data_IF_462078248050
#
_entry.id   IF_462078248050
#
_cell.length_a   1.000
_cell.length_b   1.000
_cell.length_c   1.000
_cell.angle_alpha   90.00
_cell.angle_beta   90.00
_cell.angle_gamma   90.00
#
_symmetry.space_group_name_H-M   'P 1'
#
loop_
_entity.id
_entity.type
_entity.pdbx_description
1 polymer ?
#
# COMPACT_ATOMS: atom_id res chain seq x y z
N UNK A 1 -33.11 -15.86 -15.92
CA UNK A 1 -33.34 -16.28 -14.52
C UNK A 1 -31.80 -16.33 -13.29
N UNK A 2 -30.71 -15.67 -13.56
CA UNK A 2 -29.49 -15.84 -13.29
C UNK A 2 -28.93 -14.58 -12.30
N UNK A 3 -29.36 -13.75 -12.92
CA UNK A 3 -29.02 -12.16 -12.30
C UNK A 3 -29.58 -11.94 -11.12
N UNK A 4 -30.38 -12.08 -10.70
CA UNK A 4 -31.21 -12.14 -9.12
C UNK A 4 -30.39 -12.89 -7.67
N UNK A 5 -30.00 -14.03 -7.82
CA UNK A 5 -29.62 -14.78 -7.32
C UNK A 5 -27.63 -13.89 -6.70
N UNK A 6 -27.43 -14.20 -7.71
CA UNK A 6 -25.70 -13.53 -8.12
C UNK A 6 -25.95 -11.89 -7.40
N UNK A 7 -26.82 -11.05 -7.28
CA UNK A 7 -26.76 -9.66 -7.15
C UNK A 7 -26.77 -10.23 -5.36
N UNK A 8 -28.54 -11.26 -4.92
CA UNK A 8 -28.24 -11.57 -3.24
C UNK A 8 -26.99 -11.73 -2.57
N UNK A 9 -26.44 -12.88 -3.61
CA UNK A 9 -25.43 -13.25 -2.77
C UNK A 9 -24.02 -12.16 -2.40
N UNK A 10 -23.80 -10.82 -3.39
CA UNK A 10 -23.41 -10.37 -3.04
C UNK A 10 -23.63 -8.98 -2.09
N UNK A 11 -24.93 -8.87 -2.12
CA UNK A 11 -25.17 -8.07 -1.08
C UNK A 11 -25.14 -9.01 0.39
N UNK A 12 -25.50 -10.02 0.37
CA UNK A 12 -25.39 -10.71 1.66
C UNK A 12 -23.75 -10.88 2.08
N UNK A 13 -22.74 -10.66 1.22
CA UNK A 13 -21.65 -10.80 1.72
C UNK A 13 -21.12 -9.28 2.13
N UNK A 14 -21.86 -8.50 1.24
CA UNK A 14 -21.40 -7.30 1.91
C UNK A 14 -22.08 -6.36 3.27
N UNK A 15 -23.49 -7.05 3.62
CA UNK A 15 -23.87 -7.31 5.31
C UNK A 15 -22.97 -7.91 6.02
N UNK A 16 -22.94 -8.93 5.82
CA UNK A 16 -21.61 -9.45 6.50
C UNK A 16 -20.51 -8.90 6.63
N UNK A 17 -20.24 -8.16 6.28
CA UNK A 17 -18.82 -7.59 6.32
C UNK A 17 -18.83 -6.05 7.39
N UNK A 18 -19.78 -5.96 7.76
CA UNK A 18 -20.45 -5.11 8.47
C UNK A 18 -20.11 -3.45 8.63
N UNK A 19 -19.55 -3.21 7.14
CA UNK A 19 -19.34 -2.10 6.74
C UNK A 19 -20.38 -0.97 6.56
N UNK A 20 -21.16 -1.35 6.32
CA UNK A 20 -22.69 -0.59 6.11
C UNK A 20 -23.62 -0.64 7.46
N UNK A 21 -24.47 0.39 7.55
CA UNK A 21 -25.71 0.32 8.65
C UNK A 21 -26.28 1.34 7.91
N UNK A 22 -27.56 0.74 7.95
CA UNK A 22 -28.44 1.74 8.32
C UNK A 22 -29.23 3.41 9.09
N UNK A 23 -28.37 2.72 10.21
CA UNK A 23 -28.32 4.36 11.36
C UNK A 23 -27.67 5.00 11.02
N UNK A 24 -27.96 6.53 10.19
CA UNK A 24 -26.80 7.75 10.11
C UNK A 24 -26.10 8.34 11.27
N UNK A 25 -26.21 7.98 12.91
CA UNK A 25 -25.71 8.36 13.77
C UNK A 25 -24.08 7.29 13.91
N UNK A 26 -24.56 6.31 13.30
CA UNK A 26 -23.38 5.14 13.10
C UNK A 26 -22.52 5.32 12.05
N UNK A 27 -22.70 6.04 10.43
CA UNK A 27 -22.21 6.54 9.60
C UNK A 27 -20.87 7.34 9.82
N UNK A 28 -19.94 6.59 9.56
CA UNK A 28 -18.95 7.75 9.18
C UNK A 28 -18.64 7.80 7.55
N UNK A 29 -19.07 9.31 7.57
CA UNK A 29 -18.82 9.50 5.85
C UNK A 29 -16.90 10.35 6.00
N UNK A 30 -16.55 9.55 5.36
CA UNK A 30 -15.31 9.57 4.33
C UNK A 30 -15.00 10.87 4.49
N UNK A 31 -15.65 11.73 3.31
CA UNK A 31 -15.23 12.89 3.54
C UNK A 31 -15.01 13.80 4.64
N UNK A 32 -16.26 13.61 5.74
CA UNK A 32 -15.61 14.34 7.25
C UNK A 32 -14.59 13.86 7.76
N UNK A 33 -14.21 13.20 7.37
CA UNK A 33 -12.64 12.44 7.85
C UNK A 33 -11.90 12.89 7.54
N UNK A 34 -11.68 13.13 6.33
CA UNK A 34 -11.11 13.63 4.97
C UNK A 34 -10.69 14.93 5.76
N UNK A 35 -11.16 15.66 5.51
CA UNK A 35 -11.57 17.44 6.02
C UNK A 35 -10.89 17.51 7.27
N UNK A 36 -11.03 16.53 8.16
CA UNK A 36 -10.35 16.54 9.86
C UNK A 36 -8.84 16.54 9.23
N UNK A 37 -8.64 16.42 8.41
CA UNK A 37 -6.76 15.81 8.25
C UNK A 37 -6.27 16.90 7.16
N UNK A 38 -7.50 17.49 6.77
CA UNK A 38 -6.68 18.67 5.40
C UNK A 38 -5.65 19.58 5.76
N UNK A 39 -5.73 20.25 6.72
CA UNK A 39 -4.71 21.02 7.55
C UNK A 39 -3.01 20.25 7.95
N UNK A 40 -3.40 19.30 7.82
CA UNK A 40 -2.19 18.27 8.27
C UNK A 40 -2.57 17.09 9.33
N UNK A 41 -2.12 15.83 8.89
CA UNK A 41 -2.92 14.78 10.01
C UNK A 41 -2.56 13.85 9.14
N UNK A 42 -3.06 12.83 9.67
CA UNK A 42 -2.88 11.25 9.10
C UNK A 42 -4.62 10.47 9.52
N UNK A 43 -4.63 9.54 8.20
CA UNK A 43 -6.49 8.95 8.41
C UNK A 43 -5.84 7.55 8.65
N UNK A 44 -6.00 6.85 9.85
CA UNK A 44 -5.79 5.62 9.89
C UNK A 44 -6.83 4.24 9.47
N UNK A 45 -6.52 3.68 8.14
CA UNK A 45 -7.49 2.49 8.23
C UNK A 45 -7.05 1.55 8.38
N UNK A 46 -7.32 0.72 9.95
CA UNK A 46 -7.55 -0.74 9.74
C UNK A 46 -7.68 -1.63 9.57
N UNK A 47 -7.14 -2.33 8.66
CA UNK A 47 -7.63 -3.64 8.22
C UNK A 47 -7.60 -4.99 8.49
N UNK A 48 -6.46 -4.89 10.05
CA UNK A 48 -6.08 -6.08 10.63
C UNK A 48 -7.19 -7.14 10.57
N UNK A 49 -7.44 -8.10 10.50
CA UNK A 49 -8.02 -9.46 10.90
C UNK A 49 -9.47 -9.11 9.55
N UNK A 50 -9.25 -8.79 9.09
CA UNK A 50 -10.71 -8.37 8.27
C UNK A 50 -10.70 -9.72 7.05
N UNK A 51 -12.14 -9.82 6.69
CA UNK A 51 -11.88 -10.72 5.18
C UNK A 51 -11.26 -9.99 4.33
N UNK A 52 -10.83 -10.48 3.27
CA UNK A 52 -10.42 -10.05 1.96
C UNK A 52 -11.35 -9.09 0.95
N UNK A 53 -12.39 -10.38 0.89
CA UNK A 53 -14.12 -9.04 0.04
C UNK A 53 -13.95 -7.65 1.21
N UNK A 54 -13.78 -7.35 2.15
CA UNK A 54 -13.76 -6.46 3.07
C UNK A 54 -12.40 -5.34 2.89
N UNK A 55 -11.03 -5.65 2.93
CA UNK A 55 -9.98 -5.18 2.85
C UNK A 55 -10.33 -4.29 1.22
N UNK A 56 -10.90 -5.40 0.09
CA UNK A 56 -11.11 -4.96 -1.00
C UNK A 56 -12.32 -3.87 -1.41
N UNK A 57 -13.20 -4.26 -0.68
CA UNK A 57 -14.55 -3.28 -1.02
C UNK A 57 -13.64 -1.72 0.25
N UNK A 58 -13.04 -1.78 1.06
CA UNK A 58 -12.85 -0.30 1.95
C UNK A 58 -11.23 0.38 1.14
N UNK A 59 -10.32 -0.35 0.64
CA UNK A 59 -9.14 -0.17 -0.44
C UNK A 59 -9.78 0.96 -1.48
N UNK A 60 -11.09 0.14 -2.31
CA UNK A 60 -11.57 0.72 -3.86
C UNK A 60 -12.20 1.92 -3.48
N UNK A 61 -13.42 1.95 -1.90
CA UNK A 61 -13.57 2.66 -1.60
C UNK A 61 -12.86 3.95 -1.00
N UNK A 62 -11.85 4.14 -0.36
CA UNK A 62 -11.31 4.75 -0.39
C UNK A 62 -10.00 5.39 -1.05
N UNK A 63 -9.80 4.44 -2.11
CA UNK A 63 -9.20 5.29 -3.24
C UNK A 63 -10.22 5.73 -4.62
N UNK A 64 -11.59 5.64 -4.74
CA UNK A 64 -12.59 6.31 -5.51
C UNK A 64 -13.03 7.42 -4.37
N UNK A 65 -13.16 7.26 -3.31
CA UNK A 65 -13.07 8.82 -2.89
C UNK A 65 -12.43 9.58 -2.37
N UNK A 66 -10.94 8.95 -2.37
CA UNK A 66 -9.59 10.48 -2.43
C UNK A 66 -9.40 10.61 -3.76
N UNK A 67 -9.88 9.84 -4.80
CA UNK A 67 -9.83 10.46 -6.26
C UNK A 67 -11.01 11.86 -6.33
N UNK A 68 -12.60 11.50 -5.76
CA UNK A 68 -13.26 12.55 -6.36
C UNK A 68 -12.91 13.47 -5.63
N UNK A 69 -12.36 13.56 -4.31
CA UNK A 69 -12.06 14.95 -3.65
C UNK A 69 -10.87 15.30 -4.34
N UNK A 70 -9.86 14.94 -4.59
CA UNK A 70 -8.77 15.63 -5.39
C UNK A 70 -9.19 16.01 -6.37
N UNK A 71 -9.79 15.73 -7.75
CA UNK A 71 -10.83 16.25 -8.43
C UNK A 71 -11.49 17.31 -8.20
N UNK A 72 -12.31 17.76 -7.32
CA UNK A 72 -12.70 18.74 -6.73
C UNK A 72 -11.87 19.87 -6.29
N UNK A 73 -10.48 19.40 -6.49
CA UNK A 73 -9.47 20.78 -5.88
C UNK A 73 -9.08 20.41 -4.69
N UNK A 74 -8.70 19.05 -4.28
CA UNK A 74 -8.31 19.23 -3.05
C UNK A 74 -7.08 18.93 -2.96
N UNK A 75 -6.33 18.88 -1.40
CA UNK A 75 -5.03 19.10 -1.45
C UNK A 75 -4.44 18.19 -2.02
N UNK A 76 -3.38 17.64 -2.04
CA UNK A 76 -2.34 16.64 -2.60
C UNK A 76 -2.21 15.27 -1.27
N UNK A 77 -2.34 13.98 -1.28
CA UNK A 77 -2.30 13.36 -0.10
C UNK A 77 -1.06 12.60 -0.32
N UNK A 78 -0.87 11.82 0.54
CA UNK A 78 -0.05 10.78 0.99
C UNK A 78 -0.38 9.01 0.86
N UNK A 79 -0.70 8.70 0.45
CA UNK A 79 -1.33 6.91 0.52
C UNK A 79 -0.13 6.09 1.03
N UNK A 80 0.20 5.87 2.30
CA UNK A 80 0.67 4.53 2.82
C UNK A 80 -0.19 3.59 2.78
N UNK A 81 0.40 2.27 1.88
CA UNK A 81 -0.69 0.90 1.43
C UNK A 81 0.84 -0.03 2.36
N UNK A 82 0.38 -0.61 3.36
CA UNK A 82 1.59 -1.75 4.10
C UNK A 82 0.83 -3.11 3.26
N UNK A 83 1.55 -3.92 3.39
CA UNK A 83 1.30 -5.49 3.01
C UNK A 83 0.21 -5.02 1.79
N UNK A 84 1.00 -4.52 0.86
CA UNK A 84 0.03 -4.19 -0.38
C UNK A 84 -0.11 -5.57 -1.44
N UNK A 85 0.26 -6.49 -1.28
CA UNK A 85 0.34 -7.53 -2.19
C UNK A 85 -0.77 -8.23 -1.31
N UNK A 86 -1.55 -7.72 -0.68
CA UNK A 86 -3.03 -8.40 -0.02
C UNK A 86 -4.22 -8.09 -0.50
N UNK A 87 -4.35 -6.73 -1.10
CA UNK A 87 -5.39 -6.27 -1.96
C UNK A 87 -4.96 -5.34 -3.46
N UNK A 88 -3.97 -5.55 -3.74
CA UNK A 88 -3.26 -4.74 -5.14
C UNK A 88 -3.80 -5.47 -6.54
N UNK A 89 -4.01 -7.14 -5.98
CA UNK A 89 -4.03 -8.02 -6.86
C UNK A 89 -5.29 -8.24 -7.86
N UNK A 90 -6.35 -7.65 -7.22
CA UNK A 90 -7.84 -7.68 -7.00
C UNK A 90 -8.75 -6.54 -7.17
N UNK A 91 -7.79 -5.42 -6.95
CA UNK A 91 -8.75 -4.05 -7.30
C UNK A 91 -7.94 -3.93 -9.05
N UNK A 92 -8.91 -2.58 -9.17
CA UNK A 92 -8.77 -1.54 -10.48
C UNK A 92 -7.46 -0.90 -9.94
N UNK A 93 -6.12 -1.04 -9.17
CA UNK A 93 -5.34 0.19 -8.77
C UNK A 93 -4.76 0.29 -9.29
N UNK A 94 -4.22 -0.40 -10.75
CA UNK A 94 -3.42 -0.48 -11.56
C UNK A 94 -3.39 0.71 -12.15
N UNK A 95 -5.04 1.00 -12.60
CA UNK A 95 -5.86 2.14 -13.26
C UNK A 95 -5.54 3.30 -12.34
N UNK A 96 -5.83 3.10 -11.17
CA UNK A 96 -6.04 4.32 -10.02
C UNK A 96 -4.55 4.67 -9.90
N UNK A 97 -3.54 4.04 -9.93
CA UNK A 97 -2.06 4.34 -9.90
C UNK A 97 -1.54 5.55 -10.33
N UNK A 98 -2.31 5.22 -12.05
CA UNK A 98 -1.49 6.06 -13.10
C UNK A 98 -2.48 7.45 -13.16
N UNK A 99 -3.75 7.37 -12.81
CA UNK A 99 -4.49 8.36 -12.95
C UNK A 99 -4.66 9.45 -11.32
N UNK A 100 -3.91 8.97 -10.76
CA UNK A 100 -4.13 9.62 -8.83
C UNK A 100 -2.62 10.04 -9.15
N UNK A 101 -1.88 10.03 -9.65
CA UNK A 101 -0.17 10.57 -9.86
C UNK A 101 -0.51 11.48 -10.33
N UNK A 102 -1.42 12.19 -11.31
CA UNK A 102 -1.85 13.11 -12.12
C UNK A 102 -2.71 14.75 -11.53
N UNK A 103 -3.50 13.84 -9.87
CA UNK A 103 -3.87 14.38 -9.27
C UNK A 103 -3.33 14.76 -8.21
N UNK A 104 -2.65 14.61 -7.73
CA UNK A 104 -1.15 14.99 -6.60
C UNK A 104 -1.81 14.08 -5.70
N UNK A 105 -1.70 12.59 -5.74
CA UNK A 105 -1.50 11.62 -4.99
C UNK A 105 0.27 11.07 -5.39
N UNK A 106 0.60 11.15 -3.77
CA UNK A 106 1.50 10.29 -3.77
C UNK A 106 1.39 9.13 -2.94
N UNK A 107 2.13 8.13 -3.60
CA UNK A 107 1.67 6.61 -3.22
C UNK A 107 3.10 5.68 -3.06
N UNK A 108 2.79 5.11 -1.43
CA UNK A 108 4.01 4.38 -1.02
C UNK A 108 3.58 3.07 -0.81
N UNK A 109 4.03 2.40 -1.61
CA UNK A 109 3.80 0.78 -1.19
C UNK A 109 5.04 -0.13 -0.35
N UNK A 110 4.49 -0.71 0.48
CA UNK A 110 5.03 -1.36 1.44
C UNK A 110 4.88 -3.08 1.13
N UNK A 111 5.70 -3.66 0.78
CA UNK A 111 5.40 -5.35 0.89
C UNK A 111 7.10 -6.22 0.76
N UNK A 112 6.68 -7.16 1.67
CA UNK A 112 8.15 -8.37 1.96
C UNK A 112 7.67 -9.61 0.72
N UNK A 113 6.67 -9.40 0.02
CA UNK A 113 6.48 -9.99 -1.04
C UNK A 113 6.17 -10.01 -2.45
N UNK A 114 7.23 -8.90 -3.12
CA UNK A 114 6.83 -8.23 -4.16
C UNK A 114 6.59 -9.08 -5.38
N UNK A 115 6.39 -10.43 -5.42
CA UNK A 115 5.78 -11.66 -6.84
C UNK A 115 4.99 -11.17 -6.65
N UNK A 116 3.37 -10.87 -5.67
CA UNK A 116 2.51 -10.64 -5.36
C UNK A 116 2.06 -9.23 -6.21
N UNK A 117 3.05 -8.39 -6.42
CA UNK A 117 2.60 -7.41 -7.50
C UNK A 117 2.79 -7.34 -8.65
N UNK A 118 1.47 -6.72 -9.40
CA UNK A 118 1.84 -6.82 -10.69
C UNK A 118 3.02 -5.76 -11.11
N UNK A 119 4.06 -6.53 -12.51
CA UNK A 119 4.87 -6.00 -12.97
C UNK A 119 4.88 -4.56 -13.24
N UNK A 120 3.70 -4.08 -13.85
CA UNK A 120 3.08 -2.40 -14.60
C UNK A 120 3.28 -1.53 -13.33
N UNK A 121 2.62 -2.40 -12.09
CA UNK A 121 3.06 -1.04 -10.71
C UNK A 121 4.41 -0.70 -10.49
N UNK A 122 4.96 -1.85 -10.76
CA UNK A 122 6.35 -1.55 -10.09
C UNK A 122 7.65 -0.81 -11.33
N UNK A 123 6.85 -1.33 -12.69
CA UNK A 123 7.72 -0.33 -13.43
C UNK A 123 7.34 1.18 -13.23
N UNK A 124 6.13 1.12 -12.76
CA UNK A 124 5.41 2.94 -13.02
C UNK A 124 6.11 3.27 -11.97
N UNK A 125 7.02 2.86 -10.56
CA UNK A 125 7.38 3.24 -9.14
C UNK A 125 8.27 4.39 -9.97
N UNK A 126 8.44 5.44 -9.16
CA UNK A 126 9.61 6.41 -9.62
C UNK A 126 10.75 6.27 -8.66
N UNK A 127 10.74 5.33 -7.26
CA UNK A 127 11.57 5.26 -6.49
C UNK A 127 11.50 3.93 -5.63
N UNK A 128 12.99 3.31 -5.84
CA UNK A 128 12.46 2.20 -4.95
C UNK A 128 13.49 1.99 -3.42
N UNK A 129 12.92 1.50 -2.87
CA UNK A 129 13.79 1.21 -1.07
C UNK A 129 13.61 -0.06 -1.01
N UNK A 130 14.73 -0.85 -1.46
CA UNK A 130 15.09 -2.33 -1.50
C UNK A 130 15.65 -2.29 0.12
N UNK A 131 15.16 -3.33 0.92
CA UNK A 131 15.52 -3.95 2.08
C UNK A 131 16.03 -5.07 1.83
N UNK A 132 16.95 -5.84 2.79
CA UNK A 132 17.40 -7.33 2.85
C UNK A 132 15.99 -8.26 2.59
N UNK A 133 16.15 -9.02 1.36
CA UNK A 133 15.48 -9.78 0.89
C UNK A 133 16.47 -10.84 0.26
N UNK A 134 15.70 -12.01 0.17
CA UNK A 134 16.98 -13.26 0.41
C UNK A 134 15.87 -14.31 -0.96
N UNK A 135 14.34 -13.73 -1.44
CA UNK A 135 13.85 -14.95 -2.79
C UNK A 135 14.66 -14.16 -3.87
N UNK A 136 15.28 -14.98 -4.72
CA UNK A 136 15.88 -14.59 -5.81
C UNK A 136 14.44 -13.87 -6.88
N UNK A 137 13.40 -14.83 -6.90
CA UNK A 137 12.11 -14.25 -7.72
C UNK A 137 11.13 -12.97 -7.65
N UNK A 138 11.41 -12.29 -6.17
CA UNK A 138 11.25 -11.16 -5.84
C UNK A 138 12.29 -10.21 -6.07
N UNK A 139 13.48 -10.51 -5.93
CA UNK A 139 14.31 -9.36 -6.47
C UNK A 139 14.19 -9.72 -7.63
N UNK A 140 14.59 -10.41 -8.53
CA UNK A 140 14.36 -10.46 -10.26
C UNK A 140 13.15 -9.84 -10.64
N UNK A 141 12.10 -10.13 -10.31
CA UNK A 141 10.49 -9.18 -10.16
C UNK A 141 10.93 -7.77 -10.01
N UNK A 142 12.00 -6.93 -9.04
CA UNK A 142 11.70 -5.80 -8.68
C UNK A 142 12.59 -4.95 -9.62
N UNK A 143 14.09 -5.76 -10.26
CA UNK A 143 14.95 -5.62 -11.17
C UNK A 143 14.66 -3.86 -11.99
N UNK A 144 13.03 -4.33 -13.04
CA UNK A 144 13.01 -3.68 -13.69
C UNK A 144 12.48 -1.74 -13.28
N UNK A 145 12.37 -1.95 -11.70
CA UNK A 145 11.77 -0.58 -11.13
C UNK A 145 13.52 0.63 -10.86
N UNK A 146 14.67 -0.80 -10.59
CA UNK A 146 15.47 -0.24 -10.08
C UNK A 146 16.45 0.13 -10.99
N UNK A 147 16.17 -0.06 -12.87
CA UNK A 147 17.07 -0.19 -14.01
C UNK A 147 18.42 -0.63 -13.88
N UNK A 148 18.74 -1.23 -13.06
CA UNK A 148 19.93 -2.41 -12.61
C UNK A 148 19.91 -3.68 -12.77
N UNK A 149 21.14 -4.41 -13.60
CA UNK A 149 20.63 -5.64 -14.17
C UNK A 149 20.36 -6.40 -12.33
N UNK A 150 19.68 -7.55 -12.64
CA UNK A 150 18.82 -8.25 -11.92
C UNK A 150 20.09 -9.25 -11.00
N UNK A 151 21.09 -9.68 -11.63
CA UNK A 151 22.64 -10.39 -10.67
C UNK A 151 23.09 -9.13 -9.83
N UNK A 152 23.37 -7.89 -9.99
CA UNK A 152 23.63 -6.59 -8.99
C UNK A 152 22.88 -6.79 -8.38
N UNK A 153 21.15 -6.33 -8.16
CA UNK A 153 20.38 -6.50 -7.65
C UNK A 153 20.43 -7.56 -6.13
N UNK A 154 20.35 -8.93 -6.94
CA UNK A 154 20.46 -9.93 -5.95
C UNK A 154 21.62 -9.69 -5.06
N UNK A 155 22.68 -9.85 -5.62
CA UNK A 155 23.97 -9.59 -4.94
C UNK A 155 24.09 -8.56 -3.98
N UNK A 156 23.47 -7.23 -4.20
CA UNK A 156 23.71 -6.18 -3.51
C UNK A 156 22.28 -6.57 -1.87
N UNK A 157 21.42 -6.84 -2.64
CA UNK A 157 19.98 -7.07 -1.99
C UNK A 157 20.56 -8.38 -0.35
N UNK A 158 20.91 -9.52 -1.16
CA UNK A 158 21.18 -10.47 0.19
C UNK A 158 22.11 -10.19 1.44
N UNK A 159 23.47 -9.17 0.55
CA UNK A 159 24.09 -8.72 1.75
C UNK A 159 23.93 -7.31 2.40
N UNK A 160 22.48 -6.60 2.43
CA UNK A 160 22.02 -5.80 3.13
C UNK A 160 21.93 -5.80 4.52
N UNK A 161 22.53 -5.13 5.59
CA UNK A 161 22.31 -5.80 6.84
C UNK A 161 21.10 -4.59 7.03
N UNK A 162 20.48 -5.17 8.73
CA UNK A 162 19.47 -4.39 9.25
C UNK A 162 19.56 -3.34 9.30
N UNK A 163 18.21 -2.46 9.21
CA UNK A 163 18.77 -0.90 8.90
C UNK A 163 19.10 -0.37 7.45
N UNK A 164 19.62 -0.95 6.65
CA UNK A 164 20.42 -0.75 5.72
C UNK A 164 19.22 -0.59 4.17
N UNK A 165 18.92 -0.05 3.47
CA UNK A 165 18.11 -0.04 2.44
C UNK A 165 19.28 0.35 0.64
N UNK A 166 19.12 -0.42 -0.53
CA UNK A 166 19.27 0.00 -1.72
C UNK A 166 17.97 0.89 -1.98
N UNK A 167 18.58 1.98 -2.13
CA UNK A 167 17.95 3.46 -2.61
C UNK A 167 18.49 3.74 -4.34
N UNK A 168 16.99 3.70 -4.92
CA UNK A 168 17.49 4.13 -6.25
C UNK A 168 15.88 5.02 -6.82
N UNK A 169 16.00 5.75 -7.83
CA UNK A 169 15.14 6.26 -8.50
C UNK A 169 15.21 8.10 -8.23
N UNK A 170 14.35 8.58 -8.48
CA UNK A 170 14.21 10.06 -8.79
C UNK A 170 14.68 11.01 -7.56
N UNK A 171 14.28 10.30 -6.58
CA UNK A 171 15.07 11.16 -4.77
C UNK A 171 16.78 10.67 -4.98
N UNK A 172 17.40 9.70 -5.90
CA UNK A 172 18.35 9.68 -5.76
C UNK A 172 19.79 10.10 -7.29
N UNK A 173 18.35 10.65 -8.11
CA UNK A 173 18.91 10.69 -9.45
C UNK A 173 19.25 10.04 -10.47
N UNK A 174 18.38 8.79 -10.01
CA UNK A 174 18.79 7.09 -10.76
C UNK A 174 19.74 7.01 -10.33
N UNK A 175 21.04 6.79 -9.25
CA UNK A 175 22.10 6.51 -8.90
C UNK A 175 21.63 5.44 -7.68
N UNK A 176 22.09 4.14 -7.86
CA UNK A 176 22.25 3.49 -6.85
C UNK A 176 22.64 4.17 -5.56
N UNK A 177 22.11 4.13 -4.44
CA UNK A 177 22.85 4.82 -2.79
C UNK A 177 22.49 3.33 -1.84
N UNK A 178 23.12 2.98 -1.13
CA UNK A 178 23.11 2.19 0.28
C UNK A 178 22.96 3.34 1.63
N UNK A 179 21.43 3.16 1.43
CA UNK A 179 21.23 4.46 2.49
C UNK A 179 21.12 3.69 4.28
N UNK A 180 21.72 4.28 5.48
CA UNK A 180 21.23 4.03 6.42
C UNK A 180 20.23 4.28 7.07
N UNK A 181 19.08 3.53 7.97
CA UNK A 181 17.85 3.91 8.49
C UNK A 181 17.97 4.40 9.70
N UNK A 182 18.00 5.52 9.75
CA UNK A 182 17.92 5.69 11.69
C UNK A 182 16.80 5.83 12.36
N UNK A 183 17.57 5.05 13.63
CA UNK A 183 16.22 4.20 14.67
C UNK A 183 15.62 6.18 15.32
N UNK A 184 14.38 5.85 15.28
CA UNK A 184 13.84 6.89 15.55
C UNK A 184 13.20 6.31 16.99
N UNK A 185 13.58 7.97 17.77
CA UNK A 185 13.05 7.47 19.40
C UNK A 185 11.79 7.70 19.64
N UNK A 186 10.70 6.69 18.95
CA UNK A 186 9.35 6.74 18.87
C UNK A 186 9.08 5.80 19.58
N UNK A 187 7.59 5.46 20.41
CA UNK A 187 7.33 4.37 20.23
C UNK A 187 6.40 3.06 19.40
N UNK A 188 7.16 1.92 18.99
CA UNK A 188 6.64 1.58 17.99
C UNK A 188 5.42 0.37 18.52
N UNK A 189 4.68 0.70 17.24
CA UNK A 189 3.57 -0.62 17.92
C UNK A 189 4.07 -1.46 16.72
N UNK A 190 3.50 -2.93 16.77
CA UNK A 190 3.54 -4.25 15.87
C UNK A 190 4.92 -5.39 16.16
N UNK A 191 5.72 -4.92 17.62
CA UNK A 191 7.14 -5.42 17.26
C UNK A 191 6.13 -7.10 17.93
N UNK A 192 6.72 -8.06 17.10
CA UNK A 192 6.37 -9.36 17.08
C UNK A 192 6.60 -9.68 18.52
N UNK A 193 6.15 -10.08 19.13
CA UNK A 193 6.22 -10.63 20.61
C UNK A 193 6.98 -12.02 20.44
N UNK A 194 8.32 -12.14 20.79
CA UNK A 194 9.25 -13.11 20.97
C UNK A 194 8.85 -13.56 22.42
N UNK A 195 7.76 -14.73 22.08
CA UNK A 195 7.35 -15.86 23.23
C UNK A 195 8.93 -16.28 24.06
N UNK A 196 9.95 -16.46 23.37
CA UNK A 196 10.71 -17.10 24.01
C UNK A 196 12.39 -16.64 24.26
N UNK A 197 11.86 -15.30 24.80
CA UNK A 197 13.25 -14.24 25.11
C UNK A 197 12.68 -14.31 26.75
N UNK A 198 13.57 -15.02 27.29
CA UNK A 198 14.06 -14.87 28.99
C UNK A 198 14.28 -13.30 29.27
N UNK A 199 13.54 -12.58 30.26
CA UNK A 199 14.03 -11.17 30.63
C UNK A 199 15.85 -11.52 31.29
#
# INVERSE_FOLDING_TARGET
MIPSQAIIRRLDRMEQTRLFTDNPQEATEFEKEFEKIRSGGALVINLKLKSKDTIELVVQTVLSKSQEILEKGGSPVFIFAEEVHFYLRETNWADAVTRMRHLGTYQIYMTNTPTEIRELVIRQADNLFLFHLTEESDLTHVSPAAKIDPETIIQVAKALPSRRCLAVGEVTNHYPFIVDVTSLDVRVAGATRKYFEVP
#
